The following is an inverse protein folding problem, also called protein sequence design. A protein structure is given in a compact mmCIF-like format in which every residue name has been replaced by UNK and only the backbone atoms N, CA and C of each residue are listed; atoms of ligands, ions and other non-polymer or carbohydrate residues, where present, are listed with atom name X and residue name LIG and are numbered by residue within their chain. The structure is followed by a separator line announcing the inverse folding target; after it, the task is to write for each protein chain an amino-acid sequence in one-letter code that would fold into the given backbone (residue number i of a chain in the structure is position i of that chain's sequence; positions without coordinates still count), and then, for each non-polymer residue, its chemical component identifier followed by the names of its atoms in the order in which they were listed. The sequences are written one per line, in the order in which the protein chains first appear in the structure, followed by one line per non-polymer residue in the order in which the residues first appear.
data_IF_247263953435
#
_entry.id   IF_247263953435
#
_cell.length_a   1.000
_cell.length_b   1.000
_cell.length_c   1.000
_cell.angle_alpha   90.00
_cell.angle_beta   90.00
_cell.angle_gamma   90.00
#
_symmetry.space_group_name_H-M   'P 1'
#
loop_
_entity.id
_entity.type
_entity.pdbx_description
1 polymer ?
#
# COMPACT_ATOMS: atom_id res chain seq x y z
N UNK A 1 -58.28 9.74 21.59
CA UNK A 1 -58.07 9.19 20.47
C UNK A 1 -58.24 7.68 20.48
N UNK A 2 -58.72 6.97 19.90
CA UNK A 2 -59.54 5.33 20.52
C UNK A 2 -58.79 4.29 19.98
N UNK A 3 -57.38 4.61 19.44
CA UNK A 3 -56.58 3.83 18.67
C UNK A 3 -55.09 2.87 19.59
N UNK A 4 -55.26 3.34 20.99
CA UNK A 4 -53.93 2.93 21.57
C UNK A 4 -54.16 1.74 22.81
N UNK A 5 -55.27 1.20 22.69
CA UNK A 5 -56.03 0.40 23.78
C UNK A 5 -55.60 -1.14 23.23
N UNK A 6 -55.38 -1.38 21.37
CA UNK A 6 -55.63 -3.09 21.53
C UNK A 6 -54.00 -3.20 21.02
N UNK A 7 -52.74 -2.74 21.26
CA UNK A 7 -51.34 -2.66 21.00
C UNK A 7 -50.70 -2.61 22.63
N UNK A 8 -51.54 -2.44 23.53
CA UNK A 8 -51.22 -2.57 24.87
C UNK A 8 -51.52 -4.32 25.57
N UNK A 9 -52.95 -4.42 24.89
CA UNK A 9 -52.98 -5.80 25.10
C UNK A 9 -52.34 -7.01 24.07
N UNK A 10 -51.73 -6.42 23.24
CA UNK A 10 -51.14 -7.52 22.34
C UNK A 10 -49.95 -7.54 23.18
N UNK A 11 -49.10 -6.19 23.40
CA UNK A 11 -47.86 -6.42 24.13
C UNK A 11 -48.29 -7.27 25.07
N UNK A 12 -48.81 -6.95 26.49
CA UNK A 12 -49.00 -7.62 27.76
C UNK A 12 -49.79 -9.15 27.45
N UNK A 13 -50.29 -9.58 26.46
CA UNK A 13 -50.50 -11.37 25.72
C UNK A 13 -49.29 -12.21 25.87
N UNK A 14 -48.31 -11.43 25.18
CA UNK A 14 -46.64 -11.95 24.84
C UNK A 14 -45.98 -11.76 25.66
N UNK A 15 -46.17 -11.02 26.91
CA UNK A 15 -45.50 -10.96 28.46
C UNK A 15 -46.07 -11.48 29.50
N UNK A 16 -47.26 -12.19 29.02
CA UNK A 16 -48.58 -13.48 29.81
C UNK A 16 -48.01 -15.07 28.94
N UNK A 17 -47.03 -15.61 29.60
CA UNK A 17 -47.51 -17.17 30.04
C UNK A 17 -47.01 -18.17 29.54
N UNK A 18 -46.56 -18.43 28.26
CA UNK A 18 -46.27 -19.58 27.82
C UNK A 18 -44.67 -19.39 27.04
N UNK A 19 -43.95 -18.52 26.41
CA UNK A 19 -42.73 -18.63 26.13
C UNK A 19 -41.72 -18.36 26.73
N UNK A 20 -41.91 -17.58 27.57
CA UNK A 20 -40.80 -17.03 28.97
C UNK A 20 -40.51 -18.36 29.72
N UNK A 21 -41.48 -19.50 30.17
CA UNK A 21 -41.24 -20.51 31.00
C UNK A 21 -40.83 -21.63 29.69
N UNK A 22 -41.03 -22.02 28.72
CA UNK A 22 -40.06 -22.68 27.54
C UNK A 22 -38.76 -22.46 27.60
N UNK A 23 -37.97 -21.05 27.34
CA UNK A 23 -37.06 -20.43 27.50
C UNK A 23 -36.38 -21.25 28.46
N UNK A 24 -36.90 -20.58 29.56
CA UNK A 24 -36.09 -21.18 31.21
C UNK A 24 -35.81 -22.59 30.92
N UNK A 25 -37.17 -23.00 30.96
CA UNK A 25 -37.25 -24.62 31.08
C UNK A 25 -35.97 -25.23 30.22
N UNK A 26 -36.34 -24.99 28.88
CA UNK A 26 -34.90 -25.58 27.82
C UNK A 26 -33.44 -25.20 28.02
N UNK A 27 -33.75 -24.05 29.00
CA UNK A 27 -31.83 -23.32 29.19
C UNK A 27 -31.34 -24.12 30.68
N UNK A 28 -32.60 -24.35 31.43
CA UNK A 28 -32.70 -25.35 32.68
C UNK A 28 -32.23 -26.50 32.34
N UNK A 29 -32.83 -27.21 31.07
CA UNK A 29 -32.70 -28.73 30.89
C UNK A 29 -31.10 -28.87 29.73
N UNK A 30 -30.81 -27.76 29.41
CA UNK A 30 -29.40 -27.95 28.76
C UNK A 30 -28.20 -27.72 29.62
N UNK A 31 -28.33 -27.42 31.03
CA UNK A 31 -27.25 -26.69 31.77
C UNK A 31 -27.39 -28.26 32.59
N UNK A 32 -28.69 -28.62 32.76
CA UNK A 32 -28.32 -30.02 33.60
C UNK A 32 -28.10 -31.18 32.94
N UNK A 33 -28.50 -30.93 31.73
CA UNK A 33 -27.87 -31.69 30.46
C UNK A 33 -25.96 -31.75 30.04
N UNK A 34 -25.58 -31.01 30.25
CA UNK A 34 -24.53 -30.68 30.10
C UNK A 34 -23.57 -30.99 31.58
N UNK A 35 -24.64 -30.72 32.62
CA UNK A 35 -23.80 -30.81 34.40
C UNK A 35 -23.83 -32.26 34.44
N UNK A 36 -25.00 -33.21 34.09
CA UNK A 36 -24.96 -34.97 34.10
C UNK A 36 -23.94 -35.13 32.73
N UNK A 37 -23.23 -34.86 32.43
CA UNK A 37 -22.79 -35.66 30.81
C UNK A 37 -21.17 -35.07 31.40
N UNK A 38 -20.33 -33.81 32.14
CA UNK A 38 -19.47 -33.94 32.44
C UNK A 38 -19.27 -34.79 33.71
N UNK A 39 -20.55 -34.92 34.75
CA UNK A 39 -20.99 -35.91 36.01
C UNK A 39 -20.02 -37.33 34.96
N UNK A 40 -20.96 -37.73 34.04
CA UNK A 40 -20.82 -38.97 33.90
C UNK A 40 -19.49 -39.14 33.50
N UNK A 41 -18.72 -38.19 32.51
CA UNK A 41 -17.56 -38.19 31.97
C UNK A 41 -16.38 -37.96 33.02
N UNK A 42 -16.60 -37.25 34.34
CA UNK A 42 -15.71 -37.28 35.74
C UNK A 42 -15.57 -38.89 35.92
N UNK A 43 -16.96 -39.45 36.42
CA UNK A 43 -17.03 -40.32 37.10
C UNK A 43 -16.79 -41.45 35.98
N UNK A 44 -16.45 -41.71 34.51
CA UNK A 44 -15.95 -42.67 34.08
C UNK A 44 -14.32 -42.41 33.77
N UNK A 45 -13.96 -40.90 33.82
CA UNK A 45 -12.22 -40.60 33.88
C UNK A 45 -11.60 -40.99 35.53
N UNK A 46 -13.01 -40.98 36.72
CA UNK A 46 -12.22 -41.83 38.17
C UNK A 46 -12.23 -43.10 37.82
N UNK A 47 -13.31 -43.36 37.67
CA UNK A 47 -13.56 -45.25 37.08
C UNK A 47 -12.48 -46.04 36.30
N UNK A 48 -12.01 -45.16 35.28
CA UNK A 48 -11.04 -45.37 34.55
C UNK A 48 -9.36 -45.16 35.25
N UNK A 49 -9.36 -45.99 36.19
CA UNK A 49 -7.59 -46.39 36.61
C UNK A 49 -7.14 -46.70 35.15
N UNK A 50 -6.94 -45.18 34.51
CA UNK A 50 -6.09 -45.98 33.62
C UNK A 50 -4.50 -46.71 33.56
N UNK A 51 -4.31 -47.29 34.06
CA UNK A 51 -3.37 -48.29 34.33
C UNK A 51 -1.98 -48.35 33.50
N UNK A 52 -1.13 -47.52 33.40
CA UNK A 52 -0.34 -47.44 32.23
C UNK A 52 0.43 -48.13 32.22
N UNK A 53 0.28 -49.46 32.91
CA UNK A 53 1.14 -51.01 32.22
C UNK A 53 -0.08 -51.77 31.73
N UNK A 54 -1.56 -51.48 31.49
CA UNK A 54 -2.23 -51.91 30.84
C UNK A 54 -2.51 -51.38 29.29
N UNK A 55 -2.22 -49.89 29.22
CA UNK A 55 -2.55 -49.00 28.25
C UNK A 55 -1.04 -49.58 27.68
N UNK A 56 0.07 -49.79 27.62
CA UNK A 56 0.99 -49.76 26.89
C UNK A 56 1.01 -51.36 26.66
N UNK A 57 0.50 -52.13 27.38
CA UNK A 57 0.41 -53.41 27.35
C UNK A 57 -0.55 -54.00 26.38
N UNK A 58 -1.74 -53.32 25.90
CA UNK A 58 -2.60 -52.71 24.93
C UNK A 58 -2.08 -52.58 23.62
N UNK A 59 -1.12 -51.31 23.59
CA UNK A 59 -0.35 -51.19 22.42
C UNK A 59 0.33 -52.16 22.03
N UNK A 60 1.25 -52.89 23.18
CA UNK A 60 1.80 -54.36 23.18
C UNK A 60 1.51 -55.47 22.16
N UNK A 61 -0.06 -55.29 22.07
CA UNK A 61 -0.79 -56.49 21.81
C UNK A 61 -0.86 -56.04 20.43
N UNK A 62 -1.49 -54.74 20.00
CA UNK A 62 -1.27 -54.16 18.71
C UNK A 62 0.17 -54.06 17.84
N UNK A 63 0.70 -54.11 18.71
CA UNK A 63 2.47 -54.41 17.95
C UNK A 63 2.29 -56.23 17.19
N UNK A 64 2.39 -56.69 18.25
CA UNK A 64 2.59 -58.50 17.90
C UNK A 64 1.20 -58.91 17.75
N UNK A 65 0.20 -58.74 17.69
CA UNK A 65 -0.93 -59.19 16.20
C UNK A 65 -0.99 -58.94 15.21
N UNK A 66 -1.03 -59.25 14.11
CA UNK A 66 -1.57 -58.78 12.57
C UNK A 66 -2.43 -57.96 12.87
N UNK A 67 -2.35 -56.71 12.41
CA UNK A 67 -3.04 -55.37 12.90
C UNK A 67 -3.69 -55.44 11.31
N UNK A 68 -5.15 -55.68 11.45
CA UNK A 68 -5.61 -56.19 10.56
C UNK A 68 -5.78 -54.77 9.42
N UNK A 69 -5.64 -54.62 8.21
CA UNK A 69 -5.56 -53.64 7.28
C UNK A 69 -6.93 -52.41 7.65
N UNK A 70 -8.19 -52.92 8.14
CA UNK A 70 -9.07 -52.27 8.68
C UNK A 70 -8.69 -51.55 10.12
N UNK A 71 -8.41 -52.05 11.03
CA UNK A 71 -7.83 -51.20 12.08
C UNK A 71 -6.46 -50.09 11.99
N UNK A 72 -5.83 -50.59 10.76
CA UNK A 72 -4.53 -49.69 9.97
C UNK A 72 -5.79 -48.38 9.69
N UNK A 73 -6.46 -48.53 8.83
CA UNK A 73 -7.48 -47.50 7.88
C UNK A 73 -8.23 -46.68 9.03
N UNK A 74 -9.06 -47.54 9.68
CA UNK A 74 -9.56 -46.87 11.00
C UNK A 74 -8.72 -45.51 12.04
N UNK A 75 -7.91 -45.88 12.20
CA UNK A 75 -6.64 -45.26 13.27
C UNK A 75 -6.05 -43.64 12.04
N UNK A 76 -5.70 -43.96 10.71
CA UNK A 76 -5.42 -43.46 9.92
C UNK A 76 -6.54 -42.21 9.44
N UNK A 77 -7.92 -42.57 9.75
CA UNK A 77 -8.72 -42.20 9.38
C UNK A 77 -8.62 -40.98 10.58
N UNK A 78 -8.91 -41.53 11.59
CA UNK A 78 -9.32 -40.64 13.25
C UNK A 78 -7.71 -40.12 13.23
N UNK A 79 -6.73 -40.13 13.09
CA UNK A 79 -5.80 -38.83 13.06
C UNK A 79 -5.80 -38.29 12.04
N UNK A 80 -6.23 -38.13 10.29
CA UNK A 80 -6.40 -37.21 9.31
C UNK A 80 -7.87 -36.42 9.36
N UNK A 81 -8.26 -36.94 10.31
CA UNK A 81 -9.69 -36.36 10.59
C UNK A 81 -9.42 -35.32 12.06
N UNK A 82 -8.40 -36.06 13.46
CA UNK A 82 -8.31 -35.36 14.40
C UNK A 82 -7.32 -33.90 14.10
N UNK A 83 -6.41 -34.45 12.93
CA UNK A 83 -5.35 -33.12 12.68
C UNK A 83 -5.86 -32.12 11.86
N UNK A 84 -6.94 -32.44 10.53
CA UNK A 84 -7.57 -31.38 9.62
C UNK A 84 -8.74 -30.59 10.42
N UNK A 85 -8.85 -31.16 12.07
CA UNK A 85 -10.28 -30.47 12.84
C UNK A 85 -8.90 -29.90 13.89
N UNK A 86 -8.28 -29.92 14.44
CA UNK A 86 -6.93 -29.47 15.20
C UNK A 86 -6.75 -28.02 14.22
N UNK A 87 -6.36 -28.70 13.09
CA UNK A 87 -6.24 -27.58 11.94
C UNK A 87 -6.81 -26.92 11.71
N UNK A 88 -8.24 -26.41 11.33
CA UNK A 88 -9.00 -25.99 11.78
C UNK A 88 -9.16 -24.77 12.61
N UNK A 89 -9.50 -25.75 13.77
CA UNK A 89 -9.27 -24.83 15.26
C UNK A 89 -8.39 -23.94 15.60
N UNK A 90 -7.46 -24.54 14.89
CA UNK A 90 -5.66 -23.91 15.28
C UNK A 90 -5.98 -22.33 14.33
N UNK A 91 -6.31 -22.63 13.22
CA UNK A 91 -6.18 -21.53 12.10
C UNK A 91 -7.51 -20.60 12.56
N UNK A 92 -8.43 -20.92 13.44
CA UNK A 92 -9.56 -19.96 13.58
C UNK A 92 -9.19 -19.80 15.17
N UNK A 93 -8.39 -20.34 16.27
CA UNK A 93 -8.24 -19.82 17.65
C UNK A 93 -7.46 -18.71 17.80
N UNK A 94 -6.92 -17.97 16.88
CA UNK A 94 -6.29 -16.34 16.76
C UNK A 94 -7.30 -15.56 16.53
N UNK A 95 -8.69 -15.47 17.27
CA UNK A 95 -8.96 -14.26 17.27
C UNK A 95 -9.27 -13.80 18.54
N UNK A 96 -8.08 -13.23 18.99
CA UNK A 96 -8.27 -12.48 20.66
C UNK A 96 -8.93 -11.17 19.59
N UNK A 97 -10.27 -10.86 20.13
CA UNK A 97 -11.22 -10.21 19.99
C UNK A 97 -9.97 -8.59 20.56
N UNK A 98 -9.45 -8.57 19.97
CA UNK A 98 -8.75 -6.39 19.64
C UNK A 98 -9.88 -6.00 19.70
N UNK A 99 -10.02 -4.81 20.48
CA UNK A 99 -10.87 -3.65 20.50
C UNK A 99 -10.23 -3.21 19.16
N UNK A 100 -11.30 -3.16 18.30
CA UNK A 100 -10.87 -2.52 17.05
C UNK A 100 -11.18 -0.95 16.95
N UNK A 101 -10.04 -0.33 16.73
CA UNK A 101 -9.88 0.97 16.89
C UNK A 101 -10.48 1.80 15.55
N UNK A 102 -10.66 2.59 15.32
CA UNK A 102 -11.23 3.21 13.91
C UNK A 102 -10.11 4.50 13.27
N UNK A 103 -10.29 4.83 12.46
CA UNK A 103 -9.36 6.22 11.59
C UNK A 103 -10.28 6.61 10.75
N UNK A 104 -10.03 7.95 10.55
CA UNK A 104 -10.42 8.15 9.51
C UNK A 104 -9.19 7.88 8.05
N UNK A 105 -9.91 7.57 6.67
CA UNK A 105 -9.24 7.48 5.78
C UNK A 105 -9.83 7.82 4.49
N UNK A 106 -9.18 8.52 2.98
CA UNK A 106 -9.87 8.45 1.79
C UNK A 106 -9.56 7.09 0.94
N UNK A 107 -10.86 6.33 0.87
CA UNK A 107 -10.65 4.83 0.02
C UNK A 107 -11.40 5.22 -1.07
N UNK A 108 -11.02 4.09 -2.44
CA UNK A 108 -11.86 4.15 -3.26
C UNK A 108 -12.39 3.06 -3.21
N UNK A 109 -13.88 2.62 -3.39
CA UNK A 109 -14.59 1.69 -3.40
C UNK A 109 -15.22 0.53 -4.48
N UNK A 110 -14.90 1.87 -5.70
CA UNK A 110 -15.20 0.89 -6.91
C UNK A 110 -13.89 1.78 -7.88
N UNK A 111 -14.30 0.65 -8.91
CA UNK A 111 -13.00 1.06 -9.88
C UNK A 111 -13.90 2.29 -11.13
N UNK A 112 -14.32 3.86 -10.84
CA UNK A 112 -15.12 4.09 -11.71
C UNK A 112 -14.22 5.68 -11.54
N UNK A 113 -13.33 5.79 -11.46
CA UNK A 113 -12.74 6.82 -11.43
C UNK A 113 -12.43 7.58 -10.05
N UNK A 114 -12.15 9.16 -10.56
CA UNK A 114 -12.60 9.23 -8.89
C UNK A 114 -14.05 9.85 -8.33
N UNK A 115 -14.82 9.11 -8.83
CA UNK A 115 -16.32 9.26 -8.59
C UNK A 115 -16.89 7.96 -7.39
N UNK A 116 -15.59 7.01 -7.60
CA UNK A 116 -15.50 5.90 -6.77
C UNK A 116 -14.90 6.23 -5.20
N UNK A 117 -14.28 7.48 -5.10
CA UNK A 117 -13.94 7.78 -4.29
C UNK A 117 -14.42 8.36 -2.59
N UNK A 118 -14.21 8.31 -1.41
CA UNK A 118 -14.66 8.54 -0.10
C UNK A 118 -14.34 8.66 0.75
N UNK A 119 -14.62 9.19 1.84
CA UNK A 119 -13.55 9.92 2.77
C UNK A 119 -14.32 9.12 3.79
N UNK A 120 -14.32 8.12 5.08
CA UNK A 120 -14.54 7.21 5.27
C UNK A 120 -13.74 7.77 7.04
N UNK A 121 -14.70 7.48 8.00
CA UNK A 121 -14.39 7.83 9.69
C UNK A 121 -14.11 6.18 10.24
N UNK A 122 -14.41 5.28 9.66
CA UNK A 122 -14.88 4.40 10.37
C UNK A 122 -13.85 3.09 9.74
N UNK A 123 -12.48 3.61 9.01
CA UNK A 123 -11.39 2.25 8.50
C UNK A 123 -10.27 1.86 9.63
N UNK A 124 -10.78 0.63 9.91
CA UNK A 124 -9.75 -0.26 10.61
C UNK A 124 -8.11 0.61 10.97
N UNK A 125 -7.75 0.63 12.60
CA UNK A 125 -6.69 1.17 12.61
C UNK A 125 -5.60 -0.10 12.49
N UNK A 126 -4.66 -0.38 11.76
CA UNK A 126 -3.72 -1.06 11.74
C UNK A 126 -2.86 -1.37 12.66
N UNK A 127 -2.28 -2.56 13.01
CA UNK A 127 -1.54 -2.68 14.06
C UNK A 127 -0.64 -3.53 12.87
N UNK A 128 0.77 -3.45 14.22
CA UNK A 128 1.85 -4.41 14.14
C UNK A 128 1.64 -5.38 13.92
N UNK A 129 1.95 -6.52 12.55
CA UNK A 129 1.59 -7.90 12.12
C UNK A 129 2.94 -8.72 11.66
N UNK A 130 3.88 -7.84 12.20
CA UNK A 130 5.14 -8.59 11.84
C UNK A 130 6.65 -7.83 12.46
N UNK A 131 7.29 -8.42 13.28
CA UNK A 131 8.69 -8.01 13.74
C UNK A 131 9.51 -6.52 13.19
N UNK A 132 8.99 -6.27 11.94
CA UNK A 132 10.13 -5.43 10.87
C UNK A 132 9.21 -4.20 10.30
N UNK A 133 7.99 -4.11 11.07
CA UNK A 133 6.84 -3.66 10.87
C UNK A 133 6.69 -2.23 11.94
N UNK A 134 6.56 -0.72 11.25
CA UNK A 134 6.12 0.33 12.05
C UNK A 134 5.16 0.58 11.95
N UNK A 135 4.28 1.53 13.17
CA UNK A 135 3.15 1.85 12.82
C UNK A 135 3.68 3.54 12.93
N UNK A 136 3.10 4.44 12.32
CA UNK A 136 3.24 5.99 12.10
C UNK A 136 1.54 6.55 11.81
N UNK A 137 1.85 7.44 12.80
CA UNK A 137 0.68 8.56 12.58
C UNK A 137 1.23 9.21 11.35
N UNK A 138 0.03 9.51 10.26
CA UNK A 138 0.28 10.13 9.05
C UNK A 138 -0.46 11.66 9.88
N UNK A 139 0.81 12.57 9.48
CA UNK A 139 0.86 14.07 9.40
C UNK A 139 0.08 14.91 8.00
N UNK A 140 0.64 14.29 7.09
CA UNK A 140 0.66 14.22 5.69
C UNK A 140 0.86 13.61 4.38
N UNK A 141 -0.07 13.69 3.69
CA UNK A 141 0.06 12.82 2.54
C UNK A 141 0.10 13.25 1.36
N UNK A 142 0.85 13.01 0.17
CA UNK A 142 0.78 13.37 -1.18
C UNK A 142 -0.74 12.62 -1.97
N UNK A 143 -1.06 13.44 -2.81
CA UNK A 143 -2.08 12.95 -3.79
C UNK A 143 -1.15 12.93 -5.67
N UNK A 144 -0.91 11.83 -6.39
CA UNK A 144 0.01 11.74 -7.05
C UNK A 144 -1.17 11.25 -8.44
N UNK A 145 -0.61 11.84 -9.89
CA UNK A 145 -1.38 11.08 -10.54
C UNK A 145 -1.91 9.37 -10.75
N UNK A 146 -0.77 8.75 -10.37
CA UNK A 146 -1.22 7.26 -9.81
C UNK A 146 -2.43 6.76 -8.63
N UNK A 147 -2.50 8.03 -8.45
CA UNK A 147 -3.85 7.37 -7.05
C UNK A 147 -5.38 7.71 -7.95
N UNK A 148 -5.09 8.66 -8.92
CA UNK A 148 -6.44 8.70 -9.99
C UNK A 148 -6.41 7.22 -11.14
N UNK A 149 -5.15 7.03 -11.22
CA UNK A 149 -5.09 5.77 -12.42
C UNK A 149 -5.66 4.84 -11.21
N UNK A 150 -5.49 4.48 -10.10
CA UNK A 150 -5.84 3.40 -9.09
C UNK A 150 -7.22 3.19 -9.28
N UNK A 151 -7.95 4.53 -8.86
CA UNK A 151 -9.49 4.39 -9.14
C UNK A 151 -9.93 4.13 -10.26
N UNK A 152 -8.88 3.76 -11.04
CA UNK A 152 -9.32 3.23 -13.10
C UNK A 152 -9.39 1.95 -12.76
N UNK A 153 -8.82 1.18 -11.47
CA UNK A 153 -8.12 -0.10 -11.50
C UNK A 153 -6.68 -0.33 -12.38
N UNK A 154 -5.76 0.29 -11.64
CA UNK A 154 -4.39 0.60 -11.73
C UNK A 154 -3.54 -1.01 -11.11
N UNK A 155 -3.19 -1.37 -11.28
CA UNK A 155 -2.20 -2.31 -10.77
C UNK A 155 -3.28 -3.58 -9.03
N UNK A 156 -4.72 -3.54 -10.01
CA UNK A 156 -5.79 -4.44 -9.41
C UNK A 156 -5.21 -6.02 -9.20
N UNK A 157 -4.31 -6.28 -10.32
CA UNK A 157 -4.12 -7.90 -9.85
C UNK A 157 -3.09 -8.01 -9.47
N UNK A 158 -2.42 -7.01 -9.16
CA UNK A 158 -1.62 -7.24 -7.87
C UNK A 158 -1.59 -7.11 -7.06
N UNK A 159 -2.53 -6.43 -6.53
CA UNK A 159 -3.21 -5.50 -5.29
C UNK A 159 -4.07 -7.03 -5.08
N UNK A 160 -4.29 -7.76 -5.68
CA UNK A 160 -5.20 -9.38 -5.25
C UNK A 160 -4.16 -10.78 -4.95
N UNK A 161 -2.71 -10.32 -5.55
CA UNK A 161 -1.37 -10.81 -5.26
C UNK A 161 -1.37 -10.80 -3.99
N UNK A 162 -0.90 -9.57 -3.84
CA UNK A 162 0.00 -9.26 -2.55
C UNK A 162 -0.73 -8.74 -1.34
N UNK A 163 -2.22 -8.61 -1.45
CA UNK A 163 -2.71 -8.51 -0.12
C UNK A 163 -3.88 -9.06 -0.05
N UNK A 164 -3.75 -10.77 0.14
CA UNK A 164 -4.83 -11.77 0.41
C UNK A 164 -6.07 -11.54 -0.42
N UNK A 165 -5.93 -11.33 -1.65
CA UNK A 165 -7.49 -11.26 -2.47
C UNK A 165 -7.76 -10.17 -2.38
N UNK A 166 -8.12 -9.31 -1.42
CA UNK A 166 -8.38 -7.91 -1.73
C UNK A 166 -8.21 -6.53 -2.66
N UNK A 167 -8.65 -6.16 -3.35
CA UNK A 167 -8.26 -5.29 -3.85
C UNK A 167 -9.33 -3.77 -3.60
N UNK A 168 -10.57 -4.12 -3.31
CA UNK A 168 -11.54 -2.80 -2.90
C UNK A 168 -12.37 -3.61 -1.76
N UNK A 169 -12.46 -2.16 -0.79
CA UNK A 169 -12.39 -0.96 -0.84
C UNK A 169 -10.58 -0.97 -0.78
N UNK A 170 -10.09 0.28 -1.32
CA UNK A 170 -8.86 0.17 -0.92
C UNK A 170 -8.59 2.10 -0.67
N UNK A 171 -7.42 2.25 0.48
CA UNK A 171 -7.10 3.43 0.80
C UNK A 171 -6.35 3.77 -0.32
N UNK A 172 -6.00 5.25 -0.99
CA UNK A 172 -5.63 5.73 -1.74
C UNK A 172 -4.12 6.21 -0.64
N UNK A 173 -3.30 6.78 -1.68
CA UNK A 173 -1.98 7.77 -1.54
C UNK A 173 -0.67 6.79 -1.21
N UNK A 174 0.34 7.24 -1.98
CA UNK A 174 1.77 6.61 -2.33
C UNK A 174 2.72 6.63 -1.27
N UNK A 175 2.58 8.04 -0.64
CA UNK A 175 3.39 8.26 -0.26
C UNK A 175 3.06 9.53 1.13
N UNK A 176 3.89 9.70 2.33
CA UNK A 176 3.46 10.91 3.29
C UNK A 176 4.26 10.96 4.37
N UNK A 177 4.35 11.75 5.39
CA UNK A 177 5.32 11.77 6.25
C UNK A 177 4.50 12.11 7.64
N UNK A 178 5.13 11.95 9.05
CA UNK A 178 4.32 11.38 9.89
C UNK A 178 5.24 11.22 11.15
N UNK A 179 4.75 10.42 12.24
CA UNK A 179 5.63 10.21 13.34
C UNK A 179 5.56 9.00 13.68
N UNK A 180 6.80 8.38 14.16
CA UNK A 180 6.35 6.37 14.65
C UNK A 180 5.76 6.39 16.05
N UNK A 181 4.22 5.80 15.84
CA UNK A 181 3.61 5.62 17.36
C UNK A 181 4.11 4.13 17.74
N UNK A 182 4.51 3.23 17.15
CA UNK A 182 4.63 1.68 17.48
C UNK A 182 6.03 0.90 17.08
N UNK A 183 6.55 0.04 17.23
CA UNK A 183 7.39 -0.39 16.25
C UNK A 183 7.60 -1.86 16.46
N UNK A 184 7.49 -3.07 16.18
CA UNK A 184 7.92 -3.83 15.75
C UNK A 184 9.62 -4.37 16.57
N UNK A 185 9.18 -5.53 17.12
CA UNK A 185 10.55 -6.33 17.80
C UNK A 185 11.75 -6.18 16.70
N UNK A 186 12.01 -6.54 15.90
CA UNK A 186 13.57 -6.29 15.07
C UNK A 186 13.58 -5.20 14.34
N UNK A 187 13.00 -4.11 14.81
CA UNK A 187 12.89 -2.74 13.97
C UNK A 187 14.11 -1.92 15.15
N UNK A 188 14.96 -1.86 14.11
CA UNK A 188 16.72 -0.98 14.61
C UNK A 188 16.67 0.33 14.23
N UNK A 189 16.31 0.72 13.01
CA UNK A 189 16.74 2.13 12.61
C UNK A 189 16.14 3.09 12.97
N UNK A 190 14.59 2.75 13.30
CA UNK A 190 13.86 3.87 13.76
C UNK A 190 13.13 3.83 15.11
N UNK A 191 12.87 4.93 15.89
CA UNK A 191 12.03 5.34 17.21
C UNK A 191 11.12 5.60 17.58
N UNK A 192 10.08 5.27 18.44
CA UNK A 192 8.83 6.06 18.51
C UNK A 192 9.08 7.05 18.96
N UNK A 193 8.44 7.96 18.34
CA UNK A 193 8.61 9.57 18.25
C UNK A 193 9.53 10.57 17.10
N UNK A 194 10.03 9.19 16.40
CA UNK A 194 10.76 9.90 15.09
C UNK A 194 9.78 10.44 14.10
N UNK A 195 10.26 11.23 13.27
CA UNK A 195 9.76 12.02 12.69
C UNK A 195 9.80 11.88 11.31
N UNK A 196 8.93 10.69 10.39
CA UNK A 196 9.88 9.95 9.41
C UNK A 196 8.98 10.20 7.98
N UNK A 197 9.40 9.89 7.06
CA UNK A 197 8.47 10.15 5.69
C UNK A 197 9.01 8.62 4.88
N UNK A 198 7.96 8.41 3.85
CA UNK A 198 7.57 7.07 3.33
C UNK A 198 6.94 7.05 1.72
N UNK A 199 7.33 6.00 1.29
CA UNK A 199 6.79 5.90 0.33
C UNK A 199 6.21 4.31 0.14
N UNK A 200 5.18 3.67 -0.56
CA UNK A 200 4.28 2.96 -0.89
C UNK A 200 3.94 2.49 -2.40
N UNK A 201 4.38 1.41 -2.87
CA UNK A 201 4.30 0.80 -4.21
C UNK A 201 2.81 0.66 -4.87
N UNK A 202 2.28 1.01 -5.46
CA UNK A 202 0.78 0.83 -6.23
C UNK A 202 -0.31 -0.20 -5.93
N UNK A 203 0.27 -1.12 -5.51
CA UNK A 203 -0.12 -2.50 -5.16
C UNK A 203 -0.10 -2.66 -3.65
N UNK A 204 0.85 -1.60 -2.78
CA UNK A 204 0.81 -1.50 -0.99
C UNK A 204 -0.48 -0.84 -0.89
N UNK A 205 -0.08 -0.99 0.67
CA UNK A 205 -1.08 -0.31 1.36
C UNK A 205 -0.93 1.13 1.21
N UNK A 206 -2.52 1.92 1.63
CA UNK A 206 -2.40 3.34 0.88
C UNK A 206 -1.90 4.31 2.31
N UNK A 207 -1.79 6.19 2.15
CA UNK A 207 -1.18 6.45 2.77
C UNK A 207 -1.98 8.16 3.20
N UNK A 208 -3.40 7.97 2.53
CA UNK A 208 -4.17 8.92 2.82
C UNK A 208 -5.18 8.25 4.09
N UNK A 209 -4.51 7.90 5.00
CA UNK A 209 -5.26 7.47 6.15
C UNK A 209 -4.50 8.28 7.33
N UNK A 210 -5.35 8.40 8.78
CA UNK A 210 -4.49 8.74 10.13
C UNK A 210 -3.05 8.14 10.29
N UNK A 211 -3.19 6.42 10.47
CA UNK A 211 -2.36 5.66 10.83
C UNK A 211 -2.42 4.66 9.16
N UNK A 212 -1.12 4.38 9.24
CA UNK A 212 -0.29 3.68 8.28
C UNK A 212 0.84 1.97 8.91
N UNK A 213 0.86 1.32 8.44
CA UNK A 213 1.76 0.11 9.13
C UNK A 213 2.46 -0.47 8.08
N UNK A 214 3.36 -0.37 8.02
CA UNK A 214 4.82 -0.23 6.97
C UNK A 214 5.85 -1.20 7.63
N UNK A 215 6.73 -1.76 6.47
CA UNK A 215 8.22 -2.42 6.65
C UNK A 215 9.49 -1.31 6.72
N UNK A 216 9.68 -1.31 7.79
CA UNK A 216 11.20 -0.35 8.36
C UNK A 216 11.84 0.12 6.84
N UNK A 217 12.38 -1.37 5.84
CA UNK A 217 12.87 -0.77 4.87
C UNK A 217 12.14 -0.18 4.12
N UNK A 218 11.12 0.67 3.95
CA UNK A 218 10.32 1.54 3.00
C UNK A 218 10.23 2.79 4.22
N UNK A 219 10.86 3.20 4.87
CA UNK A 219 10.21 4.21 5.83
C UNK A 219 12.33 5.07 5.95
N UNK A 220 11.96 6.42 6.43
CA UNK A 220 13.37 7.06 5.91
C UNK A 220 12.99 8.20 7.37
N UNK A 221 14.23 8.65 7.84
CA UNK A 221 14.08 9.77 8.93
C UNK A 221 13.43 10.81 8.21
N UNK A 222 12.51 11.98 8.43
CA UNK A 222 12.14 13.01 7.46
C UNK A 222 13.20 14.22 7.06
N UNK A 223 13.42 15.15 6.31
CA UNK A 223 14.59 16.34 6.18
C UNK A 223 14.20 17.32 7.64
N UNK A 224 15.03 17.50 8.22
CA UNK A 224 14.77 18.13 10.01
C UNK A 224 14.41 19.51 9.54
N UNK A 225 13.94 20.06 9.06
CA UNK A 225 14.12 21.80 8.85
C UNK A 225 12.69 22.09 7.64
N UNK A 226 12.13 21.19 7.35
CA UNK A 226 11.12 21.27 6.70
C UNK A 226 9.24 20.97 7.51
N UNK A 227 8.47 21.37 7.12
CA UNK A 227 7.16 20.55 7.29
C UNK A 227 6.85 19.37 7.14
N UNK A 228 5.87 18.98 7.89
CA UNK A 228 5.25 17.19 7.21
C UNK A 228 4.74 17.35 5.89
N UNK A 229 3.95 18.67 5.62
CA UNK A 229 3.52 18.45 4.34
C UNK A 229 4.61 19.14 3.46
N UNK A 230 5.63 19.65 3.44
CA UNK A 230 6.95 19.47 2.57
C UNK A 230 7.74 18.10 2.56
N UNK A 231 7.49 17.91 3.69
CA UNK A 231 8.52 16.25 3.99
C UNK A 231 7.64 15.30 2.59
N UNK A 232 5.83 14.98 2.75
CA UNK A 232 5.42 14.32 2.29
C UNK A 232 5.24 14.44 0.43
N UNK A 233 5.78 15.83 -0.10
CA UNK A 233 6.22 15.87 -1.38
C UNK A 233 7.15 14.96 -2.11
N UNK A 234 8.23 14.88 -1.08
CA UNK A 234 9.28 13.80 -1.89
C UNK A 234 9.53 12.26 -2.09
N UNK A 235 8.94 11.57 -1.44
CA UNK A 235 9.44 9.84 -1.24
C UNK A 235 8.60 9.58 -2.21
N UNK A 236 7.67 10.05 -3.02
CA UNK A 236 7.35 8.74 -4.51
C UNK A 236 7.97 9.32 -5.30
N UNK A 237 7.42 11.11 -5.68
CA UNK A 237 7.84 11.54 -6.54
C UNK A 237 9.75 11.64 -6.33
N UNK A 238 10.60 11.48 -5.57
CA UNK A 238 11.51 11.32 -5.52
C UNK A 238 12.55 10.21 -6.06
N UNK A 239 11.66 9.27 -5.62
CA UNK A 239 12.27 7.84 -5.74
C UNK A 239 12.31 7.90 -7.47
N UNK A 240 10.75 8.32 -8.47
CA UNK A 240 10.86 7.95 -9.70
C UNK A 240 11.53 8.99 -9.80
N UNK A 241 12.07 10.51 -9.65
CA UNK A 241 12.88 11.11 -10.55
C UNK A 241 14.48 10.77 -10.21
N UNK A 242 14.65 9.91 -8.86
CA UNK A 242 16.11 9.30 -8.71
C UNK A 242 16.31 8.04 -9.97
N UNK A 243 15.01 6.96 -9.93
CA UNK A 243 15.27 6.16 -10.90
C UNK A 243 15.35 6.42 -12.26
N UNK A 244 14.72 7.64 -12.70
CA UNK A 244 14.58 7.55 -13.86
C UNK A 244 15.99 7.96 -14.28
N UNK A 245 16.53 8.99 -13.57
CA UNK A 245 18.08 9.86 -13.61
C UNK A 245 19.29 8.80 -13.33
N UNK A 246 19.08 8.06 -12.44
CA UNK A 246 20.19 7.05 -12.03
C UNK A 246 20.24 5.53 -12.66
N UNK A 247 18.95 5.16 -12.91
CA UNK A 247 18.66 3.52 -13.36
C UNK A 247 18.41 3.68 -14.87
N UNK A 248 17.84 4.52 -15.33
CA UNK A 248 16.97 4.40 -16.69
C UNK A 248 17.80 5.24 -17.73
N UNK A 249 18.90 6.50 -17.49
CA UNK A 249 19.63 7.04 -17.91
C UNK A 249 21.32 6.54 -17.56
N UNK A 250 21.73 7.19 -18.80
CA UNK A 250 23.65 7.08 -18.63
C UNK A 250 23.79 7.98 -17.73
N UNK A 251 23.53 8.58 -17.14
CA UNK A 251 23.58 9.80 -16.53
C UNK A 251 24.55 9.62 -15.16
N UNK A 252 25.36 9.55 -14.76
CA UNK A 252 25.77 9.63 -13.13
C UNK A 252 26.26 11.41 -12.78
N UNK A 253 26.53 10.79 -11.72
CA UNK A 253 27.11 12.14 -10.47
C UNK A 253 28.51 11.92 -11.25
N UNK A 254 29.03 13.00 -11.53
CA UNK A 254 30.50 13.51 -12.25
C UNK A 254 30.57 13.42 -13.62
N UNK A 255 29.03 12.69 -14.24
CA UNK A 255 29.23 13.04 -15.97
C UNK A 255 28.13 13.88 -16.67
N UNK A 256 27.16 14.51 -16.00
CA UNK A 256 26.29 15.23 -16.43
C UNK A 256 27.03 16.89 -17.06
N UNK A 257 28.01 17.07 -16.43
CA UNK A 257 28.55 18.53 -16.73
C UNK A 257 29.28 18.28 -18.55
N UNK A 258 28.71 19.17 -19.08
CA UNK A 258 28.74 19.35 -20.17
C UNK A 258 27.40 18.78 -20.93
N UNK A 259 26.86 17.76 -20.37
CA UNK A 259 25.24 16.99 -21.01
C UNK A 259 24.59 18.37 -21.13
N UNK A 260 23.86 18.35 -22.01
CA UNK A 260 22.48 18.66 -21.54
C UNK A 260 20.79 17.51 -21.93
N UNK A 261 20.23 18.08 -21.45
CA UNK A 261 19.01 17.40 -20.68
C UNK A 261 17.65 18.43 -21.07
N UNK A 262 16.92 17.55 -21.46
CA UNK A 262 15.45 17.85 -22.08
C UNK A 262 14.34 17.07 -20.72
N UNK A 263 13.29 18.49 -20.02
CA UNK A 263 12.00 17.92 -19.07
C UNK A 263 11.34 18.24 -19.63
N UNK A 264 10.56 17.40 -20.03
CA UNK A 264 8.93 17.77 -20.46
C UNK A 264 8.12 17.42 -19.45
N UNK A 265 7.45 18.35 -19.04
CA UNK A 265 6.61 18.48 -17.63
C UNK A 265 7.67 19.49 -16.59
N UNK A 266 8.26 20.43 -16.73
CA UNK A 266 8.76 20.76 -15.40
C UNK A 266 8.35 20.84 -14.19
N UNK A 267 6.67 21.28 -14.84
CA UNK A 267 6.22 21.53 -13.31
C UNK A 267 5.41 20.70 -12.69
N UNK A 268 5.77 19.22 -12.67
CA UNK A 268 5.63 18.03 -11.95
C UNK A 268 5.80 18.03 -11.10
N UNK A 269 5.60 17.26 -9.79
CA UNK A 269 6.39 17.09 -8.72
C UNK A 269 7.85 16.19 -8.98
N UNK A 270 8.02 14.87 -9.95
CA UNK A 270 8.82 14.63 -10.79
C UNK A 270 9.62 15.77 -11.18
N UNK A 271 9.55 16.38 -12.19
CA UNK A 271 10.56 17.63 -13.07
C UNK A 271 10.31 18.14 -12.05
N UNK A 272 10.11 18.77 -11.23
CA UNK A 272 10.93 19.85 -10.21
C UNK A 272 12.17 18.90 -9.37
N UNK A 273 12.05 17.93 -9.20
CA UNK A 273 13.18 17.03 -8.84
C UNK A 273 14.22 16.85 -9.44
N UNK A 274 13.90 16.42 -10.76
CA UNK A 274 14.98 15.96 -11.73
C UNK A 274 15.43 17.09 -11.76
N UNK A 275 14.88 18.34 -12.34
CA UNK A 275 16.06 19.93 -12.81
C UNK A 275 17.09 19.88 -11.52
N UNK A 276 16.63 19.94 -10.09
CA UNK A 276 17.46 20.30 -9.59
C UNK A 276 18.90 19.35 -9.15
N UNK A 277 18.13 18.36 -9.08
CA UNK A 277 19.19 16.81 -9.67
C UNK A 277 20.35 17.13 -10.56
N UNK A 278 19.73 17.52 -11.93
CA UNK A 278 20.75 17.06 -13.47
C UNK A 278 21.28 18.91 -12.62
N UNK A 279 20.72 19.60 -12.15
CA UNK A 279 21.82 20.83 -11.63
C UNK A 279 22.64 20.85 -10.78
N UNK A 280 22.53 19.86 -10.07
CA UNK A 280 23.38 20.04 -8.53
C UNK A 280 24.40 19.04 -9.67
N UNK A 281 24.46 18.17 -10.75
CA UNK A 281 25.44 17.70 -11.18
C UNK A 281 26.56 18.19 -12.64
N UNK A 282 25.46 19.61 -12.36
CA UNK A 282 26.05 20.57 -13.29
C UNK A 282 25.93 20.23 -14.76
N UNK A 283 24.62 19.42 -15.10
CA UNK A 283 24.03 19.49 -16.34
C UNK A 283 22.99 20.85 -16.80
N UNK A 284 23.03 20.89 -18.33
CA UNK A 284 22.19 22.12 -18.73
C UNK A 284 20.70 21.50 -18.94
N UNK A 285 19.87 22.69 -18.16
CA UNK A 285 18.38 21.65 -18.35
C UNK A 285 17.12 22.83 -18.83
N UNK A 286 17.19 21.62 -20.16
CA UNK A 286 16.09 22.60 -21.02
C UNK A 286 14.46 21.99 -20.40
N UNK A 287 13.77 22.91 -20.24
CA UNK A 287 12.59 22.70 -19.55
C UNK A 287 11.49 23.17 -20.19
N UNK A 288 10.55 21.93 -20.53
CA UNK A 288 9.25 22.46 -21.25
C UNK A 288 8.26 22.47 -19.99
N UNK A 289 7.09 23.74 -19.94
CA UNK A 289 6.30 23.94 -19.00
C UNK A 289 5.48 24.96 -19.38
N UNK A 290 4.43 24.57 -18.58
CA UNK A 290 3.33 25.91 -18.83
C UNK A 290 3.99 27.45 -18.17
N UNK A 291 3.29 28.55 -18.93
CA UNK A 291 4.11 29.85 -18.44
C UNK A 291 3.96 29.98 -16.69
N UNK A 292 2.67 29.93 -16.41
CA UNK A 292 3.02 29.98 -15.07
C UNK A 292 3.93 29.64 -14.10
N UNK A 293 4.11 28.13 -14.99
CA UNK A 293 5.55 27.66 -13.84
C UNK A 293 6.84 28.19 -14.01
N UNK A 294 6.70 29.28 -15.14
CA UNK A 294 7.86 29.49 -15.94
C UNK A 294 9.36 30.52 -13.80
N UNK A 295 8.55 30.64 -13.38
CA UNK A 295 9.32 31.52 -12.10
C UNK A 295 9.53 30.27 -11.25
N UNK A 296 8.96 29.33 -10.96
CA UNK A 296 8.98 28.27 -10.46
C UNK A 296 10.36 27.43 -10.67
N UNK A 297 9.89 27.33 -12.52
CA UNK A 297 11.18 26.26 -12.84
C UNK A 297 12.73 27.32 -12.83
N UNK A 298 12.77 28.94 -13.22
CA UNK A 298 14.23 29.28 -13.28
C UNK A 298 14.61 29.23 -11.58
N UNK A 299 13.76 29.05 -10.57
CA UNK A 299 14.56 29.11 -9.20
C UNK A 299 14.75 27.77 -9.07
N UNK A 300 14.21 26.79 -9.49
CA UNK A 300 14.91 25.56 -9.96
C UNK A 300 16.37 25.43 -10.22
N UNK A 301 16.43 26.11 -11.31
CA UNK A 301 17.97 25.87 -12.21
C UNK A 301 17.60 25.48 -12.99
N UNK A 302 16.33 25.93 -13.77
CA UNK A 302 16.18 25.36 -15.59
C UNK A 302 16.37 26.74 -16.21
N UNK A 303 17.58 26.20 -17.05
CA UNK A 303 18.63 26.77 -17.61
C UNK A 303 18.03 27.73 -18.95
N UNK A 304 17.11 26.86 -19.78
CA UNK A 304 16.25 27.50 -20.69
C UNK A 304 15.00 27.00 -20.56
N UNK A 305 13.87 27.42 -21.03
CA UNK A 305 12.69 27.71 -20.70
C UNK A 305 11.71 27.51 -21.82
N UNK A 306 10.85 26.94 -22.24
CA UNK A 306 10.03 26.44 -23.42
C UNK A 306 8.49 26.87 -22.68
N UNK A 307 7.98 27.36 -22.96
CA UNK A 307 6.55 27.92 -22.58
C UNK A 307 5.40 27.19 -23.35
N UNK A 308 4.72 26.37 -23.28
CA UNK A 308 3.70 25.22 -23.63
C UNK A 308 2.73 26.13 -24.10
N UNK A 309 2.30 27.22 -23.70
CA UNK A 309 1.19 28.43 -24.34
C UNK A 309 1.06 28.95 -25.60
N UNK A 310 2.05 29.37 -26.41
CA UNK A 310 2.15 30.22 -27.30
C UNK A 310 3.39 29.70 -28.22
N UNK A 311 3.75 28.56 -28.25
CA UNK A 311 4.96 28.07 -28.98
C UNK A 311 4.98 26.63 -29.94
N UNK A 312 5.27 26.76 -31.07
CA UNK A 312 5.56 25.08 -31.68
C UNK A 312 6.50 24.93 -30.87
N UNK A 313 6.25 23.70 -30.44
CA UNK A 313 7.42 23.05 -29.52
C UNK A 313 7.97 22.42 -30.56
N UNK A 314 7.87 21.34 -31.50
CA UNK A 314 8.55 21.17 -32.27
C UNK A 314 9.76 21.94 -32.97
N UNK A 315 9.22 23.34 -33.24
CA UNK A 315 10.20 24.57 -34.24
C UNK A 315 11.04 24.67 -32.81
N UNK A 316 10.57 25.27 -31.31
CA UNK A 316 11.23 25.27 -30.47
C UNK A 316 12.43 24.50 -30.63
N UNK A 317 11.88 23.36 -29.80
CA UNK A 317 13.11 22.01 -30.24
C UNK A 317 14.05 22.12 -31.28
N UNK A 318 14.10 22.47 -32.32
CA UNK A 318 15.00 22.34 -33.37
C UNK A 318 15.84 23.78 -33.90
N UNK A 319 15.08 24.75 -32.69
CA UNK A 319 15.98 25.12 -32.90
C UNK A 319 17.36 25.04 -31.96
N UNK A 320 16.93 24.28 -31.23
CA UNK A 320 18.31 23.74 -30.12
C UNK A 320 19.23 22.63 -30.03
N UNK A 321 20.28 22.33 -29.83
CA UNK A 321 20.91 21.21 -30.02
C UNK A 321 20.31 20.13 -29.05
N UNK A 322 20.65 18.69 -29.49
CA UNK A 322 20.31 17.74 -29.21
C UNK A 322 20.50 17.03 -27.51
N UNK A 323 19.68 16.29 -27.13
CA UNK A 323 19.83 16.33 -25.46
C UNK A 323 20.48 14.67 -25.26
N UNK A 324 21.10 14.34 -24.50
CA UNK A 324 21.66 13.67 -23.77
C UNK A 324 20.81 12.38 -22.83
N UNK A 325 19.80 13.35 -22.59
CA UNK A 325 18.71 12.53 -21.89
C UNK A 325 17.33 13.31 -21.89
N UNK A 326 16.38 12.72 -22.28
CA UNK A 326 15.22 13.37 -22.43
C UNK A 326 14.09 12.82 -21.25
N UNK A 327 13.32 13.61 -20.16
CA UNK A 327 12.71 13.28 -19.50
C UNK A 327 10.92 13.63 -19.56
N UNK A 328 10.22 12.53 -19.96
CA UNK A 328 8.64 12.80 -19.89
C UNK A 328 7.89 12.31 -18.73
N UNK A 329 8.03 13.80 -18.18
CA UNK A 329 7.20 13.52 -16.78
C UNK A 329 5.33 14.26 -17.12
N UNK A 330 5.17 15.05 -17.98
CA UNK A 330 4.06 15.60 -18.00
C UNK A 330 2.60 14.54 -18.32
N UNK A 331 1.50 14.47 -17.93
CA UNK A 331 0.47 13.75 -18.58
C UNK A 331 0.10 14.64 -19.93
N UNK A 332 0.55 15.87 -20.21
CA UNK A 332 0.06 16.71 -21.00
C UNK A 332 0.08 16.21 -22.26
N UNK A 333 -1.03 16.17 -23.70
CA UNK A 333 -0.27 15.70 -24.79
C UNK A 333 0.45 16.13 -25.37
N UNK A 334 1.38 15.62 -26.62
CA UNK A 334 2.50 15.46 -26.70
C UNK A 334 2.38 14.54 -27.90
N UNK A 335 3.01 14.44 -29.30
CA UNK A 335 3.91 13.58 -29.78
C UNK A 335 5.40 13.32 -29.72
N UNK A 336 5.36 11.85 -28.44
CA UNK A 336 6.17 12.03 -28.17
C UNK A 336 7.20 11.50 -29.12
N UNK A 337 7.00 10.96 -30.37
CA UNK A 337 8.22 11.18 -31.51
C UNK A 337 9.05 12.46 -31.52
N UNK A 338 8.29 13.82 -31.23
CA UNK A 338 9.31 14.85 -31.68
C UNK A 338 10.27 14.82 -30.60
N UNK A 339 9.93 14.42 -29.26
CA UNK A 339 10.99 14.09 -28.43
C UNK A 339 11.93 12.99 -28.46
N UNK A 340 11.93 12.05 -29.04
CA UNK A 340 12.52 11.33 -28.93
C UNK A 340 13.62 11.34 -30.60
N UNK A 341 12.98 12.22 -31.17
CA UNK A 341 13.69 12.98 -32.46
C UNK A 341 14.87 13.66 -31.52
N UNK A 342 14.94 14.05 -30.78
CA UNK A 342 15.84 15.23 -30.12
C UNK A 342 17.07 14.44 -29.03
N UNK A 343 16.42 13.52 -28.75
CA UNK A 343 17.91 12.38 -28.47
C UNK A 343 19.11 12.05 -29.15
N UNK A 344 20.48 12.18 -28.76
CA UNK A 344 21.75 11.90 -29.65
C UNK A 344 21.35 10.54 -29.65
N UNK A 345 22.20 10.09 -30.13
CA UNK A 345 22.85 8.24 -30.70
C UNK A 345 23.08 7.80 -29.89
N UNK A 346 23.76 7.66 -28.62
CA UNK A 346 23.48 7.49 -27.13
C UNK A 346 22.75 7.78 -26.21
N UNK A 347 22.24 8.56 -26.35
CA UNK A 347 21.41 8.96 -25.42
C UNK A 347 20.15 8.44 -25.16
N UNK A 348 19.05 8.84 -23.69
CA UNK A 348 18.27 7.88 -23.93
C UNK A 348 16.46 8.76 -23.49
N UNK A 349 15.75 7.87 -24.09
CA UNK A 349 14.41 8.96 -23.59
C UNK A 349 13.71 7.95 -22.51
N UNK A 350 13.92 8.71 -21.18
CA UNK A 350 13.14 8.08 -20.12
C UNK A 350 11.71 8.93 -20.32
N UNK A 351 10.61 7.76 -19.91
CA UNK A 351 9.07 8.09 -19.69
C UNK A 351 9.06 7.71 -17.64
N UNK A 352 8.27 8.94 -17.24
CA UNK A 352 7.88 8.41 -15.41
C UNK A 352 6.38 8.13 -15.15
N UNK A 353 5.88 8.67 -16.46
CA UNK A 353 4.55 8.27 -16.32
C UNK A 353 4.36 6.76 -16.36
N UNK A 354 3.18 6.06 -15.24
CA UNK A 354 3.09 4.90 -15.07
C UNK A 354 2.27 4.05 -16.66
N UNK A 355 3.05 3.26 -16.88
CA UNK A 355 3.19 2.14 -18.01
C UNK A 355 2.15 1.40 -18.07
N UNK A 356 1.26 1.27 -18.52
CA UNK A 356 -0.18 0.35 -18.64
C UNK A 356 0.16 -1.34 -18.73
N UNK A 357 -0.38 -1.47 -17.56
CA UNK A 357 0.45 -2.69 -16.61
C UNK A 357 -0.65 -3.97 -17.70
N UNK A 358 0.18 -4.75 -18.36
CA UNK A 358 -0.81 -5.73 -19.09
C UNK A 358 -1.65 -6.37 -18.06
N UNK A 359 -0.82 -7.02 -16.86
CA UNK A 359 -1.90 -7.81 -15.90
C UNK A 359 -3.41 -7.08 -15.75
N UNK A 360 -3.22 -5.73 -15.99
CA UNK A 360 -4.94 -5.46 -16.09
C UNK A 360 -5.53 -5.69 -16.64
N UNK A 361 -5.76 -5.19 -18.24
CA UNK A 361 -5.92 -5.95 -18.76
C UNK A 361 -6.63 -7.71 -19.57
N UNK A 362 -5.71 -8.13 -18.08
CA UNK A 362 -6.21 -9.68 -18.64
C UNK A 362 -7.69 -9.79 -18.33
N UNK A 363 -8.15 -10.77 -18.66
CA UNK A 363 -9.42 -10.99 -18.30
C UNK A 363 -9.70 -12.09 -17.47
N UNK A 364 -10.71 -12.44 -16.49
CA UNK A 364 -10.90 -13.31 -15.67
C UNK A 364 -9.73 -14.68 -15.51
N UNK A 365 -9.82 -15.18 -16.69
CA UNK A 365 -9.15 -17.00 -17.00
C UNK A 365 -7.53 -16.59 -16.96
N UNK A 366 -6.93 -15.58 -18.07
CA UNK A 366 -5.91 -15.46 -18.03
C UNK A 366 -5.24 -14.58 -16.61
N UNK A 367 -5.92 -13.44 -16.42
CA UNK A 367 -5.04 -13.15 -14.86
C UNK A 367 -4.76 -14.12 -13.47
N UNK A 368 -6.31 -14.91 -13.97
CA UNK A 368 -5.40 -16.17 -12.91
C UNK A 368 -4.64 -17.19 -13.06
N UNK A 369 -4.08 -17.38 -13.90
CA UNK A 369 -2.99 -18.25 -15.01
C UNK A 369 -2.11 -16.89 -14.59
N UNK A 370 -1.85 -15.51 -14.91
CA UNK A 370 -0.67 -14.58 -14.39
C UNK A 370 -0.64 -14.65 -12.32
N UNK A 371 -1.82 -14.49 -12.01
CA UNK A 371 -1.44 -14.54 -10.52
C UNK A 371 -0.97 -15.96 -10.04
N UNK A 372 -0.97 -17.23 -10.31
CA UNK A 372 -0.83 -18.23 -10.48
C UNK A 372 0.63 -18.50 -10.33
N UNK A 373 1.40 -17.63 -11.76
CA UNK A 373 2.66 -17.86 -12.13
C UNK A 373 3.30 -16.88 -11.03
N UNK A 374 2.94 -15.81 -10.73
CA UNK A 374 3.47 -14.80 -9.88
C UNK A 374 3.57 -15.20 -8.82
N UNK A 375 2.62 -16.09 -7.92
CA UNK A 375 2.21 -17.02 -6.84
C UNK A 375 4.01 -18.46 -6.32
N UNK A 376 3.74 -18.71 -7.48
CA UNK A 376 4.97 -19.92 -7.99
C UNK A 376 6.51 -19.38 -7.70
N UNK A 377 6.17 -17.64 -8.74
CA UNK A 377 7.50 -17.18 -8.64
C UNK A 377 8.00 -16.61 -7.21
N UNK A 378 7.16 -16.28 -6.50
CA UNK A 378 7.07 -15.24 -5.19
C UNK A 378 7.35 -16.63 -4.36
N UNK A 379 6.71 -17.98 -4.10
CA UNK A 379 6.97 -19.18 -2.98
C UNK A 379 8.44 -19.54 -3.53
N UNK A 380 9.01 -19.10 -5.24
CA UNK A 380 10.33 -20.13 -5.20
C UNK A 380 11.54 -18.63 -4.15
N UNK A 381 11.60 -17.56 -5.01
CA UNK A 381 12.23 -16.59 -3.96
C UNK A 381 12.20 -16.63 -2.06
N UNK A 382 11.04 -16.96 -1.85
CA UNK A 382 10.79 -17.37 -0.11
C UNK A 382 11.16 -18.38 -0.02
N UNK A 383 11.52 -19.60 -1.00
CA UNK A 383 12.13 -20.82 -0.63
C UNK A 383 14.26 -20.28 -0.73
N UNK A 384 14.34 -19.72 -1.24
CA UNK A 384 15.21 -19.40 -1.38
C UNK A 384 16.12 -18.06 -0.82
N UNK A 385 15.26 -17.80 0.24
CA UNK A 385 15.93 -16.68 1.47
C UNK A 385 15.59 -15.49 0.77
N UNK A 386 15.10 -15.21 -0.98
CA UNK A 386 14.72 -14.00 -1.94
C UNK A 386 13.87 -13.00 -1.20
N UNK A 387 14.02 -11.61 -0.63
CA UNK A 387 12.97 -10.69 -0.13
C UNK A 387 11.73 -10.98 -1.34
N UNK A 388 10.56 -10.83 -0.72
CA UNK A 388 9.41 -11.50 -1.71
C UNK A 388 8.37 -10.11 -1.39
N UNK A 389 8.86 -9.22 -0.81
CA UNK A 389 8.17 -7.82 -0.93
C UNK A 389 9.89 -7.06 -1.48
N UNK A 390 10.04 -7.20 -2.24
CA UNK A 390 10.44 -6.39 -3.10
C UNK A 390 10.25 -6.78 -4.88
N UNK A 391 9.14 -6.68 -5.01
CA UNK A 391 8.18 -6.70 -6.08
C UNK A 391 8.36 -5.70 -6.78
N UNK A 392 9.19 -5.26 -7.63
CA UNK A 392 9.60 -4.13 -8.48
C UNK A 392 8.65 -3.82 -9.47
N UNK A 393 7.76 -2.86 -9.35
CA UNK A 393 6.76 -1.99 -9.94
C UNK A 393 7.59 -1.14 -10.67
N UNK A 394 8.55 -1.24 -11.28
CA UNK A 394 8.95 -0.10 -12.10
C UNK A 394 9.67 1.07 -11.78
N UNK A 395 9.21 1.50 -10.78
CA UNK A 395 9.75 2.43 -9.71
C UNK A 395 10.85 2.06 -8.28
N UNK A 396 12.04 1.61 -8.43
CA UNK A 396 12.95 1.13 -7.17
C UNK A 396 12.39 2.13 -6.04
N UNK A 397 11.11 1.90 -4.98
CA UNK A 397 11.13 2.64 -3.74
C UNK A 397 11.72 1.98 -2.95
N UNK A 398 12.79 2.71 -2.93
CA UNK A 398 13.85 2.63 -1.59
C UNK A 398 14.21 2.90 -0.27
N UNK A 399 13.95 2.79 0.58
CA UNK A 399 14.18 3.78 2.14
C UNK A 399 15.79 4.48 1.19
N UNK A 400 16.91 3.97 1.01
CA UNK A 400 18.12 4.04 0.57
C UNK A 400 18.08 5.28 0.07
N UNK A 401 17.10 5.27 -1.05
CA UNK A 401 17.02 6.84 -1.88
C UNK A 401 16.26 8.02 -1.01
N UNK A 402 15.15 7.52 -0.35
CA UNK A 402 14.67 8.32 0.97
C UNK A 402 15.85 9.55 1.98
N UNK A 403 16.87 8.35 2.03
CA UNK A 403 17.97 8.90 2.41
C UNK A 403 18.78 9.57 1.78
N UNK A 404 18.81 9.48 0.76
CA UNK A 404 19.75 10.96 0.05
C UNK A 404 18.80 11.72 -0.57
N UNK A 405 17.84 11.98 -0.66
CA UNK A 405 16.87 12.67 -0.72
C UNK A 405 17.01 13.68 0.19
N UNK A 406 16.60 13.09 1.78
CA UNK A 406 16.67 13.74 2.93
C UNK A 406 17.96 14.59 3.33
N UNK A 407 19.31 13.60 3.47
CA UNK A 407 20.73 14.46 2.88
C UNK A 407 20.64 15.46 2.04
N UNK A 408 20.01 15.25 0.81
CA UNK A 408 20.41 16.57 -0.40
C UNK A 408 19.43 17.63 0.41
N UNK A 409 18.20 17.25 0.60
CA UNK A 409 17.14 18.85 1.41
C UNK A 409 17.95 19.52 2.74
N UNK A 410 18.29 18.63 3.36
CA UNK A 410 18.88 18.79 5.14
C UNK A 410 20.66 19.94 4.45
N UNK A 411 21.09 19.46 3.17
CA UNK A 411 22.03 20.62 3.01
C UNK A 411 21.82 21.17 1.91
N UNK A 412 20.20 22.16 2.12
CA UNK A 412 19.91 23.17 1.15
C UNK A 412 20.58 22.84 -0.65
N UNK A 413 20.40 21.60 -1.34
CA UNK A 413 20.43 21.06 -2.47
C UNK A 413 19.05 20.82 -3.32
N UNK A 414 18.16 20.32 -2.47
CA UNK A 414 16.87 20.27 -2.46
C UNK A 414 15.94 20.78 -2.46
N UNK A 415 15.06 21.47 -3.02
CA UNK A 415 13.81 21.96 -2.04
C UNK A 415 12.57 21.59 -2.68
N UNK A 416 11.46 21.49 -1.62
CA UNK A 416 10.14 20.91 -1.70
C UNK A 416 9.23 21.76 -2.55
N UNK A 417 8.75 21.33 -3.64
CA UNK A 417 7.57 22.23 -3.92
C UNK A 417 6.47 21.72 -3.79
N UNK A 418 5.16 22.52 -2.98
CA UNK A 418 4.04 21.92 -2.88
C UNK A 418 3.10 23.19 -3.29
N UNK A 419 2.24 22.73 -3.98
CA UNK A 419 1.20 23.61 -4.96
C UNK A 419 0.16 24.17 -3.88
N UNK A 420 -0.63 22.83 -3.49
CA UNK A 420 -1.78 22.80 -2.45
C UNK A 420 -1.43 21.89 -1.32
N UNK A 421 -2.31 22.20 -0.37
CA UNK A 421 -2.76 21.52 0.89
C UNK A 421 -4.36 21.49 1.02
N UNK A 422 -4.76 20.06 0.86
CA UNK A 422 -6.31 20.06 1.32
C UNK A 422 -6.53 19.11 2.70
N UNK A 423 -7.49 19.64 3.33
CA UNK A 423 -8.26 18.58 4.11
C UNK A 423 -8.80 17.17 3.61
N UNK A 424 -8.86 16.12 4.35
CA UNK A 424 -9.12 14.58 3.98
C UNK A 424 -10.36 15.23 3.16
N UNK A 425 -11.38 15.76 3.75
CA UNK A 425 -12.83 16.22 3.39
C UNK A 425 -13.01 16.94 1.86
N UNK A 426 -12.20 17.47 0.95
CA UNK A 426 -11.76 17.98 -0.44
C UNK A 426 -10.85 16.93 -0.90
N UNK A 427 -10.78 15.63 -0.44
CA UNK A 427 -9.86 14.62 -1.08
C UNK A 427 -10.26 14.55 -2.98
N UNK A 428 -11.61 14.66 -3.12
CA UNK A 428 -11.90 14.91 -4.29
C UNK A 428 -11.08 15.97 -5.19
N UNK A 429 -11.87 17.24 -4.65
CA UNK A 429 -11.04 18.59 -4.90
C UNK A 429 -9.73 18.17 -5.71
N UNK A 430 -8.98 17.37 -4.37
CA UNK A 430 -6.93 17.31 -4.20
C UNK A 430 -7.10 16.23 -5.16
N UNK A 431 -7.58 15.42 -5.69
CA UNK A 431 -7.22 14.37 -6.83
C UNK A 431 -7.84 15.25 -8.55
N UNK A 432 -9.07 15.91 -8.08
CA UNK A 432 -9.40 16.25 -9.44
C UNK A 432 -8.25 17.90 -9.77
N UNK A 433 -7.30 18.44 -8.78
CA UNK A 433 -6.33 18.99 -9.00
C UNK A 433 -5.10 18.79 -9.06
N UNK A 434 -4.91 17.32 -9.05
CA UNK A 434 -3.65 16.90 -9.21
C UNK A 434 -3.84 16.44 -11.20
N UNK A 435 -4.50 15.98 -11.75
CA UNK A 435 -4.97 15.71 -12.95
C UNK A 435 -5.57 17.21 -13.65
N UNK A 436 -5.49 18.35 -13.28
CA UNK A 436 -5.55 19.62 -13.29
C UNK A 436 -4.16 20.24 -14.00
N UNK A 437 -4.76 20.75 -15.01
CA UNK A 437 -3.52 22.02 -15.68
C UNK A 437 -2.85 22.49 -14.86
N UNK A 438 -2.89 23.06 -13.98
CA UNK A 438 -2.83 24.41 -12.96
C UNK A 438 -1.92 24.15 -11.73
N UNK A 439 -1.72 22.84 -11.57
CA UNK A 439 -0.79 21.92 -10.97
C UNK A 439 0.82 22.29 -10.82
N UNK A 440 1.27 23.10 -9.79
CA UNK A 440 2.92 23.27 -9.65
C UNK A 440 3.34 22.67 -8.84
N UNK A 441 4.04 21.69 -8.63
CA UNK A 441 4.84 20.66 -8.26
C UNK A 441 3.41 19.48 -7.09
N UNK A 442 3.67 19.10 -6.02
CA UNK A 442 2.50 18.62 -5.24
C UNK A 442 1.55 18.81 -4.68
N UNK A 443 0.81 18.36 -4.75
CA UNK A 443 -0.58 18.24 -3.99
C UNK A 443 -0.95 17.62 -2.66
N UNK A 444 -0.86 18.32 -1.27
CA UNK A 444 -1.21 17.25 -0.30
C UNK A 444 -2.30 17.09 0.80
N UNK A 445 -2.84 16.35 1.26
CA UNK A 445 -3.69 16.13 1.92
C UNK A 445 -2.75 16.11 3.43
N UNK A 446 -3.54 17.03 4.58
CA UNK A 446 -3.39 17.11 5.75
C UNK A 446 -3.76 16.64 6.47
N UNK A 447 -3.25 15.48 7.52
CA UNK A 447 -3.97 14.68 8.98
C UNK A 447 -4.07 15.95 9.86
N UNK A 448 -4.90 15.48 10.94
CA UNK A 448 -4.54 16.83 12.14
C UNK A 448 -3.92 15.93 13.39
#
# INVERSE_FOLDING_TARGET
MPWLAPGQQYLQNIYNNQYAQQIKGAGSWIINFFNRSLELIKFQFRCAQINTRNFYQHIGILYLNDVSRRDIAFCALGITIGTLIGYNIGLNWRQTSKRTQYMKAIICHHYVGIEGVAVIDDAELPIIQRSNEVLIQVKAASVNPVDVKICSGYSKYYRRIFNHGNDLPIVLGRDCSGVVIDIGQDVMGLDIGDEVFLSTPSWGVGTMAEYIVVTEKRVAKKPKRITFEASASLPYAGCIAWDSLVNKSPVEEGNAKGKRFLVYGGSTPVGCILIQLIKLWGGYVSVICRADAVKVIKALGGDDIISVENSDIEMELELRNRYHAVFHTSQEPIDIRILKKRVISYGSFVSTLPEPLISDSLGFFLGNLFAAHLRVKLLFQYIFGIDCYLYNDGAKIKSSTLEIIRELVDADKLQSVVCAAFRPNYAEQALQHVSGLNAIGSTIIKFQ
#
